data_IF_137909108089
#
_entry.id   IF_137909108089
#
_cell.length_a   1.000
_cell.length_b   1.000
_cell.length_c   1.000
_cell.angle_alpha   90.00
_cell.angle_beta   90.00
_cell.angle_gamma   90.00
#
_symmetry.space_group_name_H-M   'P 1'
#
loop_
_entity.id
_entity.type
_entity.pdbx_description
1 polymer ?
#
# COMPACT_ATOMS: atom_id res chain seq x y z
N UNK A 1 4.65 4.37 -22.10
CA UNK A 1 4.43 4.51 -20.48
C UNK A 1 4.35 3.37 -20.36
N UNK A 2 5.17 2.62 -19.31
CA UNK A 2 4.87 1.21 -18.65
C UNK A 2 3.32 0.80 -18.23
N UNK A 3 2.87 0.04 -18.24
CA UNK A 3 1.64 -0.35 -17.60
C UNK A 3 1.68 0.10 -16.33
N UNK A 4 0.64 0.50 -15.39
CA UNK A 4 1.03 0.90 -14.07
C UNK A 4 0.60 -0.87 -13.29
N UNK A 5 1.12 -1.11 -12.11
CA UNK A 5 1.08 -2.10 -11.59
C UNK A 5 -0.40 -1.69 -10.81
N UNK A 6 -0.91 -3.28 -10.69
CA UNK A 6 -2.34 -3.58 -10.69
C UNK A 6 -2.92 -3.37 -9.58
N UNK A 7 -1.85 -3.68 -8.50
CA UNK A 7 -2.55 -3.12 -7.05
C UNK A 7 -2.64 -1.90 -6.66
N UNK A 8 -1.61 -0.70 -7.10
CA UNK A 8 -1.53 0.30 -7.15
C UNK A 8 -2.56 1.06 -8.05
N UNK A 9 -3.08 0.46 -8.94
CA UNK A 9 -4.27 0.46 -9.74
C UNK A 9 -5.77 0.28 -8.59
N UNK A 10 -5.43 -0.94 -8.16
CA UNK A 10 -6.91 -0.92 -7.25
C UNK A 10 -6.72 -0.05 -5.82
N UNK A 11 -5.39 0.13 -5.44
CA UNK A 11 -5.51 1.57 -4.73
C UNK A 11 -6.30 2.70 -4.84
N UNK A 12 -5.51 2.91 -5.96
CA UNK A 12 -6.38 4.55 -6.51
C UNK A 12 -7.62 4.24 -7.30
N UNK A 13 -7.81 3.80 -8.35
CA UNK A 13 -9.42 3.46 -8.37
C UNK A 13 -10.04 3.34 -7.14
N UNK A 14 -9.87 2.61 -5.97
CA UNK A 14 -10.81 2.64 -4.73
C UNK A 14 -10.75 4.03 -3.79
N UNK A 15 -9.92 4.81 -3.89
CA UNK A 15 -9.89 6.46 -3.26
C UNK A 15 -10.20 7.21 -4.27
N UNK A 16 -10.55 6.96 -5.61
CA UNK A 16 -11.00 8.03 -6.90
C UNK A 16 -12.77 7.46 -6.56
N UNK A 17 -12.85 6.48 -6.02
CA UNK A 17 -14.25 6.06 -5.76
C UNK A 17 -15.08 6.50 -4.79
N UNK A 18 -14.14 6.36 -3.50
CA UNK A 18 -14.99 7.10 -1.95
C UNK A 18 -13.32 7.78 -1.89
N UNK A 19 -13.23 8.90 -1.78
CA UNK A 19 -12.31 9.63 -1.64
C UNK A 19 -11.83 9.78 0.41
N UNK A 20 -13.02 9.27 0.94
CA UNK A 20 -12.53 8.68 2.51
C UNK A 20 -11.71 7.70 2.87
N UNK A 21 -11.90 6.52 2.13
CA UNK A 21 -10.88 5.86 1.62
C UNK A 21 -8.97 6.38 2.16
N UNK A 22 -9.09 7.63 2.04
CA UNK A 22 -7.50 8.34 2.19
C UNK A 22 -7.14 8.31 3.52
N UNK A 23 -8.23 8.69 3.81
CA UNK A 23 -8.25 8.97 5.84
C UNK A 23 -7.90 7.13 6.37
N UNK A 24 -8.33 6.16 5.87
CA UNK A 24 -8.21 4.69 5.95
C UNK A 24 -6.22 4.26 5.70
N UNK A 25 -5.94 4.76 5.04
CA UNK A 25 -4.98 4.74 4.66
C UNK A 25 -3.89 4.45 6.18
N UNK A 26 -3.96 3.97 6.32
CA UNK A 26 -2.98 3.62 7.80
C UNK A 26 -1.43 3.74 7.29
N UNK A 27 -1.29 2.72 6.32
CA UNK A 27 -0.13 2.88 6.13
C UNK A 27 0.83 3.77 4.96
N UNK A 28 0.06 4.80 5.05
CA UNK A 28 0.62 5.60 4.08
C UNK A 28 0.90 5.52 2.67
N UNK A 29 0.42 4.06 2.12
CA UNK A 29 0.43 3.52 1.27
C UNK A 29 0.81 5.10 -0.36
N UNK A 30 0.04 5.81 0.11
CA UNK A 30 -0.23 7.07 -0.95
C UNK A 30 1.00 7.92 -1.06
N UNK A 31 2.28 7.53 -0.12
CA UNK A 31 3.64 8.34 -0.69
C UNK A 31 4.21 6.90 -1.27
N UNK A 32 3.65 5.83 -1.28
CA UNK A 32 4.72 4.27 -1.84
C UNK A 32 4.56 3.98 -3.16
N UNK A 33 3.62 4.86 -3.77
CA UNK A 33 3.03 4.71 -5.73
C UNK A 33 4.81 4.62 -6.15
N UNK A 34 4.52 3.85 -7.04
CA UNK A 34 6.27 3.58 -8.15
C UNK A 34 5.25 4.33 -9.37
N UNK A 35 4.67 4.46 -9.74
CA UNK A 35 3.30 4.52 -10.78
C UNK A 35 3.30 6.28 -10.93
N UNK A 36 3.84 6.63 -11.79
CA UNK A 36 4.27 8.17 -11.66
C UNK A 36 2.48 8.97 -12.23
N UNK A 37 2.02 8.29 -13.29
CA UNK A 37 0.31 8.59 -13.85
C UNK A 37 -0.55 8.50 -12.66
N UNK A 38 0.10 6.98 -11.87
CA UNK A 38 -1.31 6.86 -10.85
C UNK A 38 -0.92 7.75 -9.77
N UNK A 39 -0.06 8.49 -9.19
CA UNK A 39 0.26 9.79 -7.91
C UNK A 39 -0.02 10.91 -8.84
N UNK A 40 0.08 10.98 -9.99
CA UNK A 40 -0.49 12.70 -10.83
C UNK A 40 -2.18 12.14 -10.58
N UNK A 41 -2.69 11.41 -11.05
CA UNK A 41 -4.27 11.33 -10.80
C UNK A 41 -4.64 11.26 -9.45
N UNK A 42 -4.15 10.60 -8.44
CA UNK A 42 -4.46 10.41 -7.05
C UNK A 42 -4.08 12.18 -6.17
N UNK A 43 -2.87 13.05 -6.61
CA UNK A 43 -2.90 14.32 -6.17
C UNK A 43 -3.52 15.20 -6.83
N UNK A 44 -4.07 14.84 -8.27
CA UNK A 44 -5.30 15.92 -8.79
C UNK A 44 -6.36 15.56 -7.69
N UNK A 45 -7.05 14.29 -7.55
CA UNK A 45 -8.27 14.03 -7.01
C UNK A 45 -8.64 14.66 -5.76
N UNK A 46 -7.17 14.42 -4.90
CA UNK A 46 -7.20 14.76 -3.67
C UNK A 46 -6.25 16.39 -3.42
N UNK A 47 -6.65 17.06 -4.17
CA UNK A 47 -6.10 18.82 -4.64
C UNK A 47 -7.49 19.64 -5.15
N UNK A 48 -8.90 19.22 -4.85
CA UNK A 48 -10.21 19.46 -4.90
C UNK A 48 -10.44 19.75 -6.19
N UNK A 49 -9.51 18.80 -7.39
CA UNK A 49 -10.22 19.11 -9.03
C UNK A 49 -11.04 17.78 -8.84
N UNK A 50 -11.71 16.79 -8.08
CA UNK A 50 -12.32 15.63 -7.62
C UNK A 50 -11.37 14.68 -8.91
N UNK A 51 -12.63 13.63 -8.59
CA UNK A 51 -12.54 12.67 -9.77
C UNK A 51 -12.71 12.34 -11.36
N UNK A 52 -13.35 13.37 -11.78
CA UNK A 52 -13.64 13.41 -13.21
C UNK A 52 -12.15 14.38 -13.91
N UNK A 53 -11.66 15.54 -12.95
CA UNK A 53 -10.73 16.19 -13.60
C UNK A 53 -9.20 15.47 -13.48
N UNK A 54 -9.43 14.38 -12.32
CA UNK A 54 -8.02 13.77 -11.99
C UNK A 54 -8.22 12.86 -13.29
N UNK A 55 -9.06 12.17 -13.50
CA UNK A 55 -8.73 11.20 -15.06
C UNK A 55 -8.82 12.02 -16.40
N UNK A 56 -9.31 13.53 -16.45
CA UNK A 56 -9.30 13.96 -17.78
C UNK A 56 -7.71 14.12 -18.07
N UNK A 57 -7.13 15.07 -17.00
CA UNK A 57 -5.73 15.15 -17.17
C UNK A 57 -4.41 13.65 -17.19
N UNK A 58 -5.30 12.65 -16.77
CA UNK A 58 -4.43 11.03 -16.83
C UNK A 58 -4.15 10.81 -18.18
N UNK A 59 -3.44 10.01 -18.21
CA UNK A 59 -3.20 9.33 -19.72
C UNK A 59 -3.59 8.21 -20.06
N UNK A 60 -4.48 7.95 -21.43
CA UNK A 60 -4.72 6.86 -21.83
C UNK A 60 -4.84 5.57 -20.82
N UNK A 61 -3.96 5.17 -20.83
CA UNK A 61 -3.03 3.82 -20.29
C UNK A 61 -3.62 3.89 -18.72
N UNK A 62 -3.33 4.88 -17.76
CA UNK A 62 -4.16 4.62 -16.38
C UNK A 62 -5.44 4.89 -16.82
N UNK A 63 -6.21 5.81 -17.56
CA UNK A 63 -7.55 5.63 -17.13
C UNK A 63 -8.61 3.97 -17.36
N UNK A 64 -7.96 3.85 -18.74
CA UNK A 64 -8.21 2.23 -19.17
C UNK A 64 -8.20 1.64 -17.74
N UNK A 65 -6.56 1.94 -17.23
CA UNK A 65 -6.02 0.69 -15.97
C UNK A 65 -7.65 0.51 -14.85
N UNK A 66 -7.72 2.50 -14.60
CA UNK A 66 -9.11 2.55 -13.41
C UNK A 66 -10.02 2.25 -13.96
N UNK A 67 -10.79 2.53 -14.54
CA UNK A 67 -11.91 2.04 -15.41
C UNK A 67 -12.25 0.31 -15.32
N UNK A 68 -10.91 -0.30 -15.63
CA UNK A 68 -11.15 -1.81 -15.24
C UNK A 68 -11.32 -2.62 -13.67
N UNK A 69 -10.13 -1.47 -13.16
CA UNK A 69 -10.09 -1.79 -11.51
C UNK A 69 -11.63 -1.19 -11.28
N UNK A 70 -12.17 -0.20 -11.69
CA UNK A 70 -13.78 -0.03 -11.39
C UNK A 70 -14.80 -1.04 -11.38
N UNK A 71 -14.51 -1.54 -12.58
CA UNK A 71 -15.57 -2.52 -12.97
C UNK A 71 -15.27 -4.06 -11.79
N UNK A 72 -14.15 -4.03 -11.40
CA UNK A 72 -13.57 -5.30 -10.25
C UNK A 72 -13.89 -4.71 -9.23
N UNK A 73 -14.14 -3.55 -8.72
CA UNK A 73 -14.35 -2.85 -7.32
C UNK A 73 -15.83 -3.26 -6.54
N UNK A 74 -16.14 -3.70 -5.45
CA UNK A 74 -17.01 -3.44 -4.93
C UNK A 74 -17.95 -1.71 -5.17
N UNK A 75 -19.11 -1.38 -4.97
CA UNK A 75 -19.96 -0.63 -4.85
C UNK A 75 -19.11 0.03 -3.33
N UNK A 76 -19.48 1.37 -3.31
CA UNK A 76 -18.83 1.95 -1.89
C UNK A 76 -19.62 1.64 -0.47
N UNK A 77 -18.65 1.10 0.38
CA UNK A 77 -19.05 0.81 1.61
C UNK A 77 -18.25 0.07 1.88
N UNK A 78 -18.94 -1.07 3.15
CA UNK A 78 -17.70 -1.84 4.29
C UNK A 78 -17.08 -2.41 3.35
N UNK A 79 -17.57 -3.31 2.51
CA UNK A 79 -16.69 -4.45 1.42
C UNK A 79 -16.02 -3.93 1.09
N UNK A 80 -15.92 -2.03 0.25
CA UNK A 80 -14.94 -1.77 -0.24
C UNK A 80 -14.20 -1.26 0.72
N UNK A 81 -14.19 -0.53 1.93
CA UNK A 81 -13.46 -0.59 3.11
C UNK A 81 -12.13 -1.40 3.38
N UNK A 82 -13.26 -2.73 3.42
CA UNK A 82 -11.90 -3.77 3.66
C UNK A 82 -11.43 -4.34 2.69
N UNK A 83 -11.62 -3.98 1.23
CA UNK A 83 -11.24 -4.52 0.59
C UNK A 83 -9.59 -3.64 0.38
N UNK A 84 -10.32 -2.15 0.57
CA UNK A 84 -8.65 -1.12 0.32
C UNK A 84 -8.18 -1.47 1.58
N UNK A 85 -8.18 -1.66 2.53
CA UNK A 85 -7.55 -2.04 3.61
C UNK A 85 -6.91 -3.23 3.29
N UNK A 86 -7.07 -4.17 2.25
CA UNK A 86 -6.22 -5.44 2.30
C UNK A 86 -5.42 -5.13 1.18
N UNK A 87 -5.70 -3.94 0.06
CA UNK A 87 -4.98 -3.71 -0.82
C UNK A 87 -3.40 -3.03 -0.13
N UNK A 88 -4.19 -2.11 0.63
CA UNK A 88 -3.11 -1.32 1.31
C UNK A 88 -1.84 -2.09 2.20
N UNK A 89 -2.43 -2.82 2.87
CA UNK A 89 -1.56 -3.87 3.20
C UNK A 89 -0.78 -4.57 2.32
N UNK A 90 -1.30 -5.19 1.19
CA UNK A 90 -0.58 -5.82 0.43
C UNK A 90 0.71 -4.96 -0.14
N UNK A 91 0.45 -3.91 -0.24
CA UNK A 91 1.10 -2.94 -1.47
C UNK A 91 2.61 -2.63 -0.40
N UNK A 92 2.09 -2.74 1.00
CA UNK A 92 2.88 -2.08 1.84
C UNK A 92 4.11 -3.24 2.36
N UNK A 93 3.39 -4.41 2.28
CA UNK A 93 4.29 -6.01 2.23
C UNK A 93 5.07 -5.93 1.33
N UNK A 94 4.83 -5.99 0.33
CA UNK A 94 5.86 -5.80 -1.50
C UNK A 94 6.79 -4.47 -1.06
N UNK A 95 6.45 -3.20 -0.93
CA UNK A 95 7.32 -2.36 -0.63
C UNK A 95 8.20 -2.67 0.61
N UNK A 96 8.17 -3.30 1.61
CA UNK A 96 8.89 -3.74 2.65
C UNK A 96 9.42 -4.60 2.46
N UNK A 97 9.36 -5.82 1.64
CA UNK A 97 9.98 -6.74 1.42
C UNK A 97 11.29 -6.75 -0.41
N UNK A 98 10.91 -4.89 -0.96
CA UNK A 98 11.83 -4.54 -2.35
C UNK A 98 12.69 -4.02 -1.43
N UNK A 99 12.51 -2.94 -0.10
CA UNK A 99 13.36 -2.19 0.69
C UNK A 99 14.42 -3.08 1.58
N UNK A 100 13.58 -4.62 1.72
CA UNK A 100 14.69 -5.49 2.92
C UNK A 100 15.84 -6.36 1.62
N UNK A 101 15.20 -6.66 0.23
CA UNK A 101 16.20 -6.88 -0.57
C UNK A 101 17.21 -6.44 -0.98
N UNK A 102 16.70 -4.91 -1.25
CA UNK A 102 18.18 -3.57 -1.84
C UNK A 102 18.59 -3.41 -0.86
N UNK A 103 18.44 -3.48 0.85
CA UNK A 103 19.65 -3.75 2.32
C UNK A 103 20.10 -4.92 2.08
N UNK A 104 19.78 -5.97 1.88
CA UNK A 104 20.71 -7.18 1.62
C UNK A 104 21.77 -6.89 0.67
N UNK A 105 21.09 -6.63 -0.14
CA UNK A 105 22.10 -6.14 -1.33
C UNK A 105 23.55 -5.43 -1.10
N UNK A 106 22.87 -4.21 -0.38
CA UNK A 106 23.74 -3.05 -0.12
C UNK A 106 24.73 -3.80 1.33
N UNK A 107 24.52 -4.04 1.79
CA UNK A 107 24.95 -4.64 2.99
C UNK A 107 26.35 -5.61 2.92
N UNK A 108 25.90 -6.57 1.79
CA UNK A 108 26.69 -7.88 1.35
C UNK A 108 28.21 -7.38 0.49
N UNK A 109 27.48 -6.50 -0.05
CA UNK A 109 28.49 -5.36 -0.69
C UNK A 109 30.21 -5.44 0.06
N UNK A 110 29.32 -4.62 1.13
CA UNK A 110 30.13 -4.71 2.36
C UNK A 110 30.69 -5.16 3.30
N UNK A 111 30.44 -6.56 3.12
CA UNK A 111 31.18 -7.62 4.34
C UNK A 111 32.80 -7.77 3.97
N UNK A 112 33.08 -7.30 3.32
CA UNK A 112 35.26 -7.33 2.60
C UNK A 112 35.66 -6.15 3.26
N UNK A 113 34.75 -4.78 3.59
CA UNK A 113 35.71 -3.72 4.33
C UNK A 113 35.95 -4.06 5.86
N UNK A 114 37.11 -4.08 6.36
CA UNK A 114 37.43 -3.96 7.96
C UNK A 114 36.48 -3.37 8.73
N UNK A 115 35.92 -2.41 8.76
CA UNK A 115 35.04 -1.29 9.44
C UNK A 115 33.91 -1.47 8.98
N UNK A 116 32.48 -1.16 9.35
CA UNK A 116 31.15 -0.67 9.38
C UNK A 116 31.11 0.61 9.02
N UNK A 117 31.14 0.66 7.67
CA UNK A 117 30.27 2.57 7.37
C UNK A 117 29.61 2.93 8.48
N UNK A 118 28.87 3.94 9.01
CA UNK A 118 28.04 5.00 9.13
C UNK A 118 26.35 4.49 8.43
N UNK A 119 26.55 4.65 7.11
CA UNK A 119 25.63 4.15 6.11
C UNK A 119 25.06 2.53 6.14
N UNK A 120 26.40 1.71 6.49
CA UNK A 120 26.16 0.53 7.07
C UNK A 120 25.34 0.16 7.88
N UNK A 121 25.64 0.85 9.08
CA UNK A 121 24.93 0.90 10.27
C UNK A 121 23.38 1.35 10.18
N UNK A 122 23.38 2.48 9.32
CA UNK A 122 21.40 3.11 9.14
C UNK A 122 20.98 1.82 8.28
N UNK A 123 21.96 1.20 7.08
CA UNK A 123 20.90 0.27 6.81
C UNK A 123 20.29 -0.76 7.20
N UNK A 124 21.41 -1.11 8.74
CA UNK A 124 20.91 -2.39 9.88
C UNK A 124 20.08 -2.03 10.70
N UNK A 125 20.00 -0.47 11.15
CA UNK A 125 18.81 0.03 11.61
C UNK A 125 17.68 0.06 10.68
N UNK A 126 17.46 0.48 10.07
CA UNK A 126 16.45 0.43 8.90
C UNK A 126 15.76 -1.08 8.99
N UNK A 127 16.80 -2.13 8.70
CA UNK A 127 15.94 -3.06 8.41
C UNK A 127 15.35 -3.81 9.72
N UNK A 128 15.91 -3.56 10.81
CA UNK A 128 15.45 -4.02 12.10
C UNK A 128 13.86 -3.60 12.28
N UNK A 129 13.34 -2.04 11.27
CA UNK A 129 12.09 -1.08 11.75
C UNK A 129 11.23 -1.71 10.57
N UNK A 130 12.09 -1.98 9.30
CA UNK A 130 11.19 -2.43 8.16
C UNK A 130 10.55 -4.17 8.51
N UNK A 131 11.34 -4.75 9.60
CA UNK A 131 10.50 -6.31 9.64
C UNK A 131 10.01 -5.63 11.01
N UNK A 132 9.88 -5.14 11.95
CA UNK A 132 9.11 -5.04 12.87
C UNK A 132 7.53 -4.26 12.41
N UNK A 133 7.78 -3.22 11.11
CA UNK A 133 6.65 -2.96 10.21
C UNK A 133 6.00 -3.87 9.30
N UNK A 134 6.70 -5.08 9.00
CA UNK A 134 6.45 -6.03 8.00
C UNK A 134 5.52 -6.77 9.51
N UNK A 135 5.74 -7.17 9.93
CA UNK A 135 4.98 -8.00 11.47
C UNK A 135 3.59 -7.49 11.81
N UNK A 136 3.95 -6.02 11.80
CA UNK A 136 2.67 -5.53 12.46
C UNK A 136 1.83 -5.65 10.88
N UNK A 137 2.01 -5.26 10.19
CA UNK A 137 1.37 -5.02 8.93
C UNK A 137 0.42 -6.42 8.42
N UNK A 138 1.32 -7.73 8.68
CA UNK A 138 0.89 -8.96 8.25
C UNK A 138 -0.13 -9.78 9.41
N UNK A 139 -0.04 -9.14 11.07
CA UNK A 139 -0.79 -9.67 11.76
C UNK A 139 -2.27 -8.59 11.66
N UNK A 140 -2.05 -7.42 11.39
CA UNK A 140 -3.47 -6.81 11.06
C UNK A 140 -3.78 -7.50 9.39
N UNK A 141 -3.35 -7.91 8.62
CA UNK A 141 -3.76 -9.00 7.43
C UNK A 141 -4.27 -10.39 8.15
N UNK A 142 -4.08 -10.92 9.37
CA UNK A 142 -5.07 -11.76 9.66
C UNK A 142 -6.48 -11.30 9.95
N UNK A 143 -7.42 -11.55 9.36
CA UNK A 143 -8.84 -11.62 10.23
C UNK A 143 -8.86 -12.17 11.86
N UNK A 144 -8.79 -10.80 12.46
CA UNK A 144 -8.70 -11.52 14.46
C UNK A 144 -10.23 -12.71 14.47
N UNK A 145 -9.59 -13.73 14.76
CA UNK A 145 -10.57 -14.70 14.97
C UNK A 145 -11.35 -14.48 15.92
N UNK A 146 -12.83 -14.02 15.96
CA UNK A 146 -13.42 -13.28 17.30
C UNK A 146 -14.20 -14.75 17.42
N UNK A 147 -13.10 -15.67 18.53
CA UNK A 147 -13.58 -16.48 19.62
C UNK A 147 -14.40 -15.74 20.71
N UNK A 148 -16.15 -16.22 19.79
CA UNK A 148 -16.92 -16.20 20.62
C UNK A 148 -17.22 -17.23 21.47
N UNK A 149 -16.53 -16.89 23.16
CA UNK A 149 -16.90 -17.46 24.39
C UNK A 149 -18.14 -16.99 24.70
N UNK A 150 -19.30 -17.52 24.49
CA UNK A 150 -20.47 -17.18 25.24
C UNK A 150 -20.30 -18.03 26.58
N UNK A 151 -20.69 -16.53 27.61
CA UNK A 151 -20.40 -17.60 28.96
C UNK A 151 -21.48 -18.42 28.97
N UNK A 152 -21.46 -20.06 29.49
CA UNK A 152 -22.54 -21.14 29.97
C UNK A 152 -22.73 -20.23 31.26
N UNK A 153 -23.89 -20.04 30.81
CA UNK A 153 -24.68 -20.05 32.66
C UNK A 153 -25.15 -21.81 33.01
N UNK A 154 -24.95 -22.20 34.72
CA UNK A 154 -25.43 -23.19 34.86
C UNK A 154 -26.86 -22.95 34.84
N UNK A 155 -27.10 -24.57 35.20
CA UNK A 155 -28.88 -24.98 35.26
C UNK A 155 -28.58 -25.10 36.86
#
# INVERSE_FOLDING_TARGET
EKPPPWLETLYVASVLRDARLLARDTFRVCDELSHMGLRMALAHATSGHGTEDALYEASDAVKRAIEEAWRQLPEPGMVLEQDFSNICREIMVRRIDERLIYIRRATEQTAGAFDLTEETRQLLAERVELLALKKRVLEELKPGSSGTKAPMQPV
#
